data_IF_795833847496
#
_entry.id   IF_795833847496
#
_cell.length_a   1.000
_cell.length_b   1.000
_cell.length_c   1.000
_cell.angle_alpha   90.00
_cell.angle_beta   90.00
_cell.angle_gamma   90.00
#
_symmetry.space_group_name_H-M   'P 1'
#
loop_
_entity.id
_entity.type
_entity.pdbx_description
1 polymer ?
#
# COMPACT_ATOMS: atom_id res chain seq x y z
N UNK A 1 -1.61 13.13 -3.90
CA UNK A 1 -1.14 14.36 -4.57
C UNK A 1 -1.52 15.59 -3.25
N UNK A 2 -3.04 16.10 -2.73
CA UNK A 2 -3.68 16.79 -2.33
C UNK A 2 -2.92 16.98 -0.43
N UNK A 3 -2.31 15.49 -0.21
CA UNK A 3 -1.92 15.88 1.23
C UNK A 3 -0.37 16.42 0.90
N UNK A 4 0.25 15.72 -0.08
CA UNK A 4 1.13 16.42 -0.23
C UNK A 4 1.66 17.92 -0.67
N UNK A 5 -0.12 18.76 -1.10
CA UNK A 5 0.27 19.97 -1.40
C UNK A 5 -0.01 21.09 -0.29
N UNK A 6 -1.44 20.36 0.84
CA UNK A 6 -2.11 21.09 1.57
C UNK A 6 -1.31 20.61 3.56
N UNK A 7 -0.97 19.52 3.24
CA UNK A 7 -0.43 19.60 4.50
C UNK A 7 1.30 19.22 4.69
N UNK A 8 1.84 20.04 6.35
CA UNK A 8 3.17 20.27 6.02
C UNK A 8 3.55 18.97 5.87
N UNK A 9 5.11 19.34 6.44
CA UNK A 9 5.96 18.17 5.52
C UNK A 9 6.24 17.17 7.21
N UNK A 10 5.95 18.29 7.96
CA UNK A 10 6.31 17.57 9.70
C UNK A 10 5.12 16.67 9.83
N UNK A 11 3.74 16.95 9.41
CA UNK A 11 2.06 16.17 9.55
C UNK A 11 2.11 15.10 8.56
N UNK A 12 2.78 14.88 7.49
CA UNK A 12 2.27 14.29 6.13
C UNK A 12 2.42 13.08 6.44
N UNK A 13 3.27 12.01 6.95
CA UNK A 13 3.19 10.92 7.62
C UNK A 13 1.61 10.17 8.18
N UNK A 14 1.83 11.45 9.27
CA UNK A 14 0.26 10.97 9.90
C UNK A 14 -1.05 11.09 9.21
N UNK A 15 -1.12 12.14 8.34
CA UNK A 15 -2.61 12.44 7.26
C UNK A 15 -2.39 11.18 6.64
N UNK A 16 -0.64 10.69 6.20
CA UNK A 16 -0.79 9.65 5.11
C UNK A 16 -1.51 7.91 6.13
N UNK A 17 -1.36 8.20 7.12
CA UNK A 17 -1.58 7.32 8.41
C UNK A 17 -3.20 7.54 8.55
N UNK A 18 -3.88 8.38 8.42
CA UNK A 18 -5.38 8.32 8.24
C UNK A 18 -6.01 8.09 7.36
N UNK A 19 -5.58 8.18 5.99
CA UNK A 19 -5.94 7.89 5.02
C UNK A 19 -5.94 6.28 4.86
N UNK A 20 -4.42 5.76 5.09
CA UNK A 20 -4.25 4.14 5.49
C UNK A 20 -5.45 2.99 6.10
N UNK A 21 -5.81 4.10 7.37
CA UNK A 21 -6.60 3.70 8.46
C UNK A 21 -7.98 3.64 7.47
N UNK A 22 -8.61 4.66 6.97
CA UNK A 22 -9.61 4.49 6.25
C UNK A 22 -9.78 3.61 4.84
N UNK A 23 -8.89 3.35 4.28
CA UNK A 23 -8.65 2.11 3.64
C UNK A 23 -9.07 0.86 4.33
N UNK A 24 -8.22 0.30 5.57
CA UNK A 24 -9.07 -0.68 6.23
C UNK A 24 -9.77 -0.39 6.98
N UNK A 25 -10.50 0.03 7.03
CA UNK A 25 -11.90 0.54 7.86
C UNK A 25 -12.83 0.14 6.26
N UNK A 26 -12.34 0.63 5.21
CA UNK A 26 -13.17 0.19 4.29
C UNK A 26 -13.31 -1.47 3.73
N UNK A 27 -12.03 -2.28 3.60
CA UNK A 27 -11.98 -3.49 4.22
C UNK A 27 -12.55 -4.30 4.85
N UNK A 28 -12.97 -3.77 6.18
CA UNK A 28 -13.38 -4.44 7.45
C UNK A 28 -14.89 -4.28 7.44
N UNK A 29 -15.44 -3.09 6.55
CA UNK A 29 -17.04 -3.22 6.54
C UNK A 29 -17.65 -3.22 5.41
N UNK A 30 -16.72 -2.99 4.53
CA UNK A 30 -17.11 -2.42 3.07
C UNK A 30 -17.45 -3.66 2.57
N UNK A 31 -16.51 -4.84 2.91
CA UNK A 31 -16.69 -6.36 2.22
C UNK A 31 -17.73 -6.84 2.85
N UNK A 32 -17.79 -7.37 4.08
CA UNK A 32 -19.26 -7.71 4.93
C UNK A 32 -20.28 -7.29 4.14
N UNK A 33 -20.32 -5.90 4.18
CA UNK A 33 -21.60 -5.01 3.83
C UNK A 33 -21.89 -5.16 1.86
N UNK A 34 -21.10 -5.25 1.17
CA UNK A 34 -20.76 -5.77 -0.07
C UNK A 34 -21.63 -6.83 -0.17
N UNK A 35 -20.51 -7.66 0.48
CA UNK A 35 -21.62 -9.27 0.05
C UNK A 35 -22.80 -9.20 0.52
N UNK A 36 -23.10 -8.66 1.81
CA UNK A 36 -24.65 -8.46 2.37
C UNK A 36 -25.61 -8.12 1.37
N UNK A 37 -25.43 -6.71 0.45
CA UNK A 37 -26.60 -6.13 0.00
C UNK A 37 -26.29 -6.96 -1.46
N UNK A 38 -25.36 -7.97 -1.84
CA UNK A 38 -25.40 -8.25 -2.84
C UNK A 38 -26.27 -9.69 -2.83
N UNK A 39 -26.77 -10.12 -1.37
CA UNK A 39 -27.78 -11.07 -0.99
C UNK A 39 -29.34 -10.65 -1.03
N UNK A 40 -29.31 -9.14 -0.99
CA UNK A 40 -30.77 -8.27 -1.32
C UNK A 40 -30.70 -8.49 -2.87
N UNK A 41 -30.34 -8.53 -3.55
CA UNK A 41 -30.50 -8.43 -5.15
C UNK A 41 -29.87 -9.03 -5.70
N UNK A 42 -28.92 -8.90 -6.61
CA UNK A 42 -27.73 -9.43 -7.28
C UNK A 42 -26.47 -8.77 -6.97
N UNK A 43 -25.11 -9.12 -7.73
CA UNK A 43 -24.54 -8.58 -7.49
C UNK A 43 -23.88 -6.89 -8.07
N UNK A 44 -24.85 -6.24 -9.02
CA UNK A 44 -24.75 -5.14 -9.40
C UNK A 44 -25.10 -4.28 -8.23
N UNK A 45 -26.12 -4.83 -7.10
CA UNK A 45 -26.40 -3.81 -5.83
C UNK A 45 -25.48 -3.22 -5.15
N UNK A 46 -24.76 -3.65 -4.75
CA UNK A 46 -23.72 -3.53 -4.08
C UNK A 46 -22.80 -2.35 -5.50
N UNK A 47 -22.78 -2.18 -6.31
CA UNK A 47 -22.15 -1.34 -6.94
C UNK A 47 -23.21 0.14 -7.28
N UNK A 48 -24.58 -0.04 -7.20
CA UNK A 48 -25.43 1.15 -6.96
C UNK A 48 -25.00 1.62 -5.64
N UNK A 49 -24.93 1.05 -4.57
CA UNK A 49 -25.15 1.34 -3.55
C UNK A 49 -23.40 2.34 -3.37
N UNK A 50 -22.29 1.68 -3.69
CA UNK A 50 -21.26 2.37 -4.06
C UNK A 50 -20.81 4.23 -4.65
N UNK A 51 -21.97 3.66 -5.84
CA UNK A 51 -22.31 4.90 -6.46
C UNK A 51 -22.85 6.20 -6.10
N UNK A 52 -23.88 5.77 -5.35
CA UNK A 52 -24.87 6.52 -4.39
C UNK A 52 -23.86 7.58 -3.35
N UNK A 53 -23.36 6.39 -2.98
CA UNK A 53 -22.42 7.51 -1.89
C UNK A 53 -20.98 8.10 -2.52
N UNK A 54 -21.07 7.50 -3.27
CA UNK A 54 -20.01 8.58 -4.23
C UNK A 54 -20.31 9.69 -4.56
N UNK A 55 -21.65 9.62 -5.08
CA UNK A 55 -21.97 10.98 -5.46
C UNK A 55 -22.70 11.96 -3.84
N UNK A 56 -22.83 11.62 -3.05
CA UNK A 56 -23.08 11.95 -2.10
C UNK A 56 -21.70 12.65 -1.01
N UNK A 57 -20.59 11.90 -1.55
CA UNK A 57 -19.59 12.68 -1.07
C UNK A 57 -18.71 13.55 -1.46
N UNK A 58 -19.64 13.84 -2.47
CA UNK A 58 -18.84 14.55 -4.18
C UNK A 58 -19.77 16.75 -3.05
N UNK A 59 -20.71 16.38 -2.43
CA UNK A 59 -21.24 17.00 -2.06
C UNK A 59 -20.13 17.95 -0.32
N UNK A 60 -19.65 17.33 0.24
CA UNK A 60 -18.05 17.89 1.12
C UNK A 60 -17.34 18.18 0.42
N UNK A 61 -16.97 17.46 -0.25
CA UNK A 61 -15.41 17.26 -1.64
C UNK A 61 -15.47 19.02 -1.86
N UNK A 62 -17.35 19.49 -2.50
CA UNK A 62 -17.06 20.70 -3.11
C UNK A 62 -17.17 21.75 -2.10
N UNK A 63 -17.49 21.45 -0.74
CA UNK A 63 -17.67 22.73 0.35
C UNK A 63 -16.01 22.66 1.16
N UNK A 64 -15.53 21.71 1.21
CA UNK A 64 -14.62 21.51 1.67
C UNK A 64 -13.07 21.72 1.75
N UNK A 65 -12.87 21.03 0.55
CA UNK A 65 -11.69 21.05 -0.01
C UNK A 65 -10.98 22.41 -0.74
N UNK A 66 -10.25 23.19 -0.48
CA UNK A 66 -10.01 24.53 -0.77
C UNK A 66 -9.09 24.33 -2.42
N UNK A 67 -9.54 25.15 -3.22
CA UNK A 67 -9.17 25.29 -4.53
C UNK A 67 -7.24 24.97 -5.00
N UNK A 68 -7.24 24.52 -5.39
CA UNK A 68 -5.54 24.07 -5.08
C UNK A 68 -5.39 24.32 -6.56
N UNK A 69 -5.10 25.80 -6.87
CA UNK A 69 -5.09 26.13 -8.51
C UNK A 69 -3.63 26.92 -8.35
N UNK A 70 -2.84 27.08 -7.26
CA UNK A 70 -1.88 27.74 -6.88
C UNK A 70 -0.44 27.24 -7.95
N UNK A 71 -0.53 26.18 -8.57
CA UNK A 71 0.37 25.19 -8.84
C UNK A 71 0.46 25.81 -10.76
N UNK A 72 -1.17 26.20 -11.19
CA UNK A 72 -1.87 26.09 -12.67
C UNK A 72 -1.63 27.18 -13.08
N UNK A 73 -0.83 28.21 -12.52
CA UNK A 73 -1.34 29.39 -13.08
C UNK A 73 -0.81 29.73 -14.14
N UNK A 74 -0.11 29.28 -14.94
CA UNK A 74 0.54 29.69 -16.62
C UNK A 74 -0.20 29.10 -17.62
N UNK A 75 -0.98 28.72 -18.12
CA UNK A 75 -1.22 28.20 -19.52
C UNK A 75 -0.70 28.14 -20.39
N UNK A 76 1.03 28.72 -20.36
CA UNK A 76 2.42 28.18 -20.89
C UNK A 76 2.80 27.58 -20.43
N UNK A 77 2.27 26.57 -19.84
CA UNK A 77 2.95 25.43 -18.33
C UNK A 77 2.48 23.52 -18.70
N UNK A 78 1.86 23.78 -19.67
CA UNK A 78 1.17 22.53 -20.04
C UNK A 78 2.12 21.27 -21.02
N UNK A 79 3.08 21.05 -19.81
CA UNK A 79 4.20 19.92 -20.31
C UNK A 79 3.70 19.06 -21.19
N UNK A 80 3.97 18.13 -21.88
CA UNK A 80 3.16 17.34 -22.71
C UNK A 80 3.92 15.83 -22.26
N UNK A 81 2.66 14.84 -21.80
CA UNK A 81 2.83 14.02 -20.86
C UNK A 81 4.31 13.20 -20.89
N UNK A 82 4.75 12.85 -22.77
CA UNK A 82 5.56 12.29 -23.07
C UNK A 82 6.76 12.58 -22.27
N UNK A 83 7.05 14.80 -22.62
CA UNK A 83 8.21 15.33 -21.58
C UNK A 83 8.16 14.74 -20.42
N UNK A 84 6.98 15.29 -19.44
CA UNK A 84 6.82 14.73 -18.34
C UNK A 84 7.33 13.25 -18.11
N UNK A 85 7.09 11.98 -18.28
CA UNK A 85 7.90 10.75 -18.50
C UNK A 85 9.17 11.21 -18.86
N UNK A 86 9.36 11.74 -19.84
CA UNK A 86 10.88 11.81 -19.84
C UNK A 86 12.14 12.32 -19.10
N UNK A 87 11.28 13.44 -18.65
CA UNK A 87 11.79 13.78 -17.08
C UNK A 87 12.19 13.22 -15.81
N UNK A 88 11.28 12.55 -15.68
CA UNK A 88 10.96 11.40 -14.47
C UNK A 88 12.14 10.52 -14.68
N UNK A 89 12.36 10.05 -15.83
CA UNK A 89 13.33 9.09 -16.17
C UNK A 89 14.95 9.87 -16.29
N UNK A 90 15.04 10.79 -16.57
CA UNK A 90 16.22 11.66 -16.11
C UNK A 90 16.49 12.07 -14.72
N UNK A 91 15.73 12.47 -14.12
CA UNK A 91 15.94 12.72 -12.80
C UNK A 91 16.10 11.44 -12.08
N UNK A 92 17.32 11.29 -11.45
CA UNK A 92 17.80 10.07 -10.92
C UNK A 92 17.06 9.97 -9.52
N UNK A 93 16.65 11.13 -8.82
CA UNK A 93 16.22 10.88 -7.65
C UNK A 93 14.78 10.10 -7.53
N UNK A 94 13.93 10.59 -9.03
CA UNK A 94 12.56 10.36 -9.25
C UNK A 94 12.66 9.11 -9.53
N UNK A 95 13.51 8.23 -10.26
CA UNK A 95 13.94 6.94 -11.18
C UNK A 95 13.99 6.00 -9.76
N UNK A 96 14.87 6.51 -8.77
CA UNK A 96 14.92 6.07 -7.19
C UNK A 96 13.52 5.69 -6.69
N UNK A 97 12.39 6.82 -6.18
CA UNK A 97 11.60 7.09 -5.77
C UNK A 97 10.54 5.96 -6.71
N UNK A 98 10.32 6.09 -7.68
CA UNK A 98 9.53 4.91 -8.44
C UNK A 98 10.60 3.42 -8.11
N UNK A 99 11.49 3.44 -8.17
CA UNK A 99 12.12 1.95 -8.04
C UNK A 99 12.04 1.22 -7.17
N UNK A 100 11.42 2.17 -6.11
CA UNK A 100 11.24 2.12 -4.21
C UNK A 100 10.13 1.36 -3.66
N UNK A 101 9.32 2.45 -4.99
CA UNK A 101 7.96 1.86 -4.80
C UNK A 101 7.72 0.36 -5.93
N UNK A 102 8.40 0.23 -6.86
CA UNK A 102 8.48 -1.15 -7.45
C UNK A 102 8.93 -2.27 -6.25
N UNK A 103 10.12 -2.05 -6.12
CA UNK A 103 10.45 -3.03 -4.78
C UNK A 103 9.57 -3.22 -3.66
N UNK A 104 9.12 -2.15 -3.37
CA UNK A 104 7.92 -2.46 -2.47
C UNK A 104 6.97 -3.33 -2.85
N UNK A 105 6.26 -3.23 -4.13
CA UNK A 105 5.23 -3.97 -4.41
C UNK A 105 5.18 -5.55 -4.38
N UNK A 106 6.54 -5.48 -5.14
CA UNK A 106 6.77 -7.00 -5.63
C UNK A 106 7.17 -7.42 -4.28
N UNK A 107 7.59 -6.75 -3.34
CA UNK A 107 7.86 -7.43 -1.68
C UNK A 107 6.70 -7.96 -1.20
N UNK A 108 5.51 -7.08 -1.58
CA UNK A 108 4.34 -7.34 -1.07
C UNK A 108 3.15 -8.27 -1.32
N UNK A 109 3.29 -7.79 -3.22
CA UNK A 109 2.38 -8.54 -3.78
C UNK A 109 2.49 -10.08 -4.36
N UNK A 110 3.60 -10.56 -4.04
CA UNK A 110 4.06 -11.88 -4.31
C UNK A 110 3.14 -12.50 -3.26
N UNK A 111 3.23 -12.09 -2.18
CA UNK A 111 2.55 -12.93 -0.98
C UNK A 111 1.10 -12.55 -0.61
N UNK A 112 0.37 -11.72 -0.75
CA UNK A 112 -0.94 -11.39 -0.63
C UNK A 112 -1.88 -12.11 -1.19
N UNK A 113 -1.61 -12.61 -2.63
CA UNK A 113 -2.72 -13.08 -3.38
C UNK A 113 -2.44 -14.51 -2.88
N UNK A 114 -2.23 -15.29 -2.53
CA UNK A 114 -1.32 -16.32 -2.05
C UNK A 114 -1.42 -16.93 -0.24
N UNK A 115 -2.21 -15.68 0.30
CA UNK A 115 -1.89 -15.94 1.78
C UNK A 115 -3.36 -16.91 1.88
N UNK A 116 -4.50 -16.20 1.10
CA UNK A 116 -6.21 -17.43 1.15
C UNK A 116 -5.98 -18.90 0.70
N UNK A 117 -5.68 -18.93 -0.42
CA UNK A 117 -5.36 -20.66 -0.73
C UNK A 117 -4.43 -21.36 -0.07
N UNK A 118 -3.11 -20.70 0.67
CA UNK A 118 -2.40 -21.24 1.62
C UNK A 118 -2.89 -21.72 2.59
N UNK A 119 -3.62 -20.79 3.56
CA UNK A 119 -4.42 -20.75 4.57
C UNK A 119 -5.61 -22.03 4.71
N UNK A 120 -6.31 -22.11 3.52
CA UNK A 120 -7.28 -23.40 3.31
C UNK A 120 -6.45 -24.48 2.71
N UNK A 121 -5.29 -24.48 2.02
CA UNK A 121 -4.75 -25.91 1.43
C UNK A 121 -4.01 -26.69 2.67
N UNK A 122 -3.01 -25.37 2.90
CA UNK A 122 -1.74 -26.23 3.73
C UNK A 122 -1.85 -25.46 5.57
N UNK A 123 -3.06 -24.92 6.03
CA UNK A 123 -2.98 -24.73 7.34
C UNK A 123 -4.64 -25.23 7.82
N UNK A 124 -5.47 -25.79 6.91
CA UNK A 124 -6.37 -26.14 7.44
C UNK A 124 -7.55 -25.20 7.64
N UNK A 125 -7.49 -23.86 7.19
CA UNK A 125 -8.65 -22.96 7.67
C UNK A 125 -9.73 -23.34 6.60
N UNK A 126 -11.10 -23.14 7.35
CA UNK A 126 -12.09 -22.79 6.42
C UNK A 126 -12.49 -21.60 6.03
N UNK A 127 -13.19 -21.09 4.68
CA UNK A 127 -13.16 -20.42 4.12
C UNK A 127 -14.05 -19.08 5.29
N UNK A 128 -14.60 -19.83 5.77
CA UNK A 128 -15.44 -18.81 7.01
C UNK A 128 -14.75 -18.07 7.86
N UNK A 129 -13.34 -19.20 8.48
CA UNK A 129 -12.31 -18.79 8.66
C UNK A 129 -11.37 -17.71 8.74
N UNK A 130 -11.45 -18.00 7.14
CA UNK A 130 -10.68 -16.58 6.73
C UNK A 130 -11.29 -15.26 6.30
N UNK A 131 -12.07 -14.94 6.98
CA UNK A 131 -12.56 -13.38 7.21
C UNK A 131 -12.22 -13.17 8.14
N UNK A 132 -11.61 -14.13 8.87
CA UNK A 132 -11.23 -13.39 11.09
C UNK A 132 -10.19 -12.84 10.62
N UNK A 133 -9.22 -13.47 9.45
CA UNK A 133 -7.87 -12.89 9.24
C UNK A 133 -8.01 -11.50 9.03
N UNK A 134 -8.87 -11.12 8.20
CA UNK A 134 -9.09 -9.84 7.75
C UNK A 134 -9.92 -8.79 8.88
N UNK A 135 -10.70 -9.22 9.32
CA UNK A 135 -11.66 -8.66 10.51
C UNK A 135 -10.39 -8.22 11.28
N UNK A 136 -9.64 -9.38 11.85
CA UNK A 136 -8.81 -8.65 12.98
C UNK A 136 -7.93 -7.63 12.46
N UNK A 137 -7.19 -8.11 11.49
CA UNK A 137 -5.77 -7.59 11.20
C UNK A 137 -6.38 -6.13 10.34
N UNK A 138 -7.70 -5.54 9.68
CA UNK A 138 -7.92 -4.87 9.37
C UNK A 138 -8.27 -4.19 10.43
N UNK A 139 -9.23 -4.32 11.54
CA UNK A 139 -9.60 -3.48 12.61
C UNK A 139 -8.09 -2.98 13.42
N UNK A 140 -7.08 -4.05 13.38
CA UNK A 140 -6.04 -3.50 14.27
C UNK A 140 -5.13 -2.33 13.56
N UNK A 141 -5.69 -2.68 12.19
CA UNK A 141 -4.74 -1.24 10.97
C UNK A 141 -5.02 -0.71 11.41
N UNK A 142 -6.62 -0.38 11.52
CA UNK A 142 -7.36 1.00 11.87
C UNK A 142 -6.62 2.06 12.67
N UNK A 143 -6.66 1.51 14.22
CA UNK A 143 -5.53 2.23 15.06
C UNK A 143 -4.06 2.31 15.12
N UNK A 144 -3.29 1.42 14.19
CA UNK A 144 -1.82 1.14 14.22
C UNK A 144 -1.51 2.24 13.18
N UNK A 145 -2.42 2.24 12.18
CA UNK A 145 -2.12 3.25 10.97
C UNK A 145 -1.95 4.65 11.54
N UNK A 146 -2.78 5.27 11.88
CA UNK A 146 -2.23 6.60 12.41
C UNK A 146 -1.05 6.86 13.15
N UNK A 147 -1.27 5.61 14.37
CA UNK A 147 0.36 5.52 14.97
C UNK A 147 1.31 5.88 14.33
N UNK A 148 1.77 4.62 13.65
CA UNK A 148 2.98 4.90 12.90
C UNK A 148 3.23 5.99 11.86
N UNK A 149 1.93 6.83 11.32
CA UNK A 149 2.62 7.81 10.91
C UNK A 149 2.98 8.66 11.76
N UNK A 150 2.30 8.72 12.83
CA UNK A 150 2.79 9.83 14.22
C UNK A 150 4.49 9.20 14.46
N UNK A 151 4.56 8.32 14.70
CA UNK A 151 6.12 7.69 14.51
C UNK A 151 7.11 8.27 13.28
N UNK A 152 6.73 8.10 12.43
CA UNK A 152 7.15 8.09 11.18
C UNK A 152 7.39 9.76 11.25
N UNK A 153 6.52 10.50 11.42
CA UNK A 153 6.95 12.08 11.62
C UNK A 153 7.43 12.59 12.72
N UNK A 154 7.35 11.79 14.07
CA UNK A 154 8.98 12.11 15.20
C UNK A 154 10.00 11.71 15.25
N UNK A 155 10.52 10.02 14.28
CA UNK A 155 11.45 9.63 14.62
C UNK A 155 12.08 9.57 13.25
N UNK A 156 11.68 10.03 12.06
CA UNK A 156 11.95 9.90 10.77
C UNK A 156 11.62 8.96 9.98
N UNK A 157 11.47 9.29 8.57
CA UNK A 157 10.52 8.17 7.93
C UNK A 157 11.20 7.45 7.25
N UNK A 158 12.10 7.43 7.01
CA UNK A 158 13.18 5.96 6.61
C UNK A 158 13.52 5.35 7.94
N UNK A 159 13.54 6.21 8.96
CA UNK A 159 13.86 5.06 10.35
C UNK A 159 12.49 4.14 10.61
N UNK A 160 11.67 4.65 10.45
CA UNK A 160 9.67 4.47 10.99
C UNK A 160 10.34 2.90 10.02
N UNK A 161 10.35 3.19 8.35
CA UNK A 161 10.06 2.62 7.02
C UNK A 161 10.79 1.22 7.03
N UNK A 162 12.17 1.80 7.87
CA UNK A 162 13.37 0.46 7.93
C UNK A 162 12.60 -0.19 9.57
N UNK A 163 12.49 0.00 10.24
CA UNK A 163 12.16 -0.87 11.56
C UNK A 163 10.18 -1.34 10.59
N UNK A 164 9.31 -0.67 10.22
CA UNK A 164 8.33 -1.60 10.08
C UNK A 164 8.91 -2.81 8.74
N UNK A 165 9.24 -2.66 8.09
CA UNK A 165 9.83 -3.75 6.85
C UNK A 165 10.72 -4.85 7.59
N UNK A 166 11.14 -4.35 8.40
CA UNK A 166 12.30 -5.59 9.63
C UNK A 166 10.92 -6.20 10.47
N UNK A 167 10.53 -5.85 11.14
CA UNK A 167 9.38 -6.25 11.50
C UNK A 167 8.57 -7.21 10.73
N UNK A 168 8.09 -6.80 9.51
CA UNK A 168 7.36 -7.13 8.60
C UNK A 168 7.78 -9.04 8.16
N UNK A 169 9.14 -8.61 8.03
CA UNK A 169 9.91 -10.05 7.38
C UNK A 169 9.60 -11.38 8.46
N UNK A 170 9.02 -11.08 9.53
CA UNK A 170 8.97 -11.84 10.66
C UNK A 170 7.59 -12.83 10.34
N UNK A 171 7.01 -11.78 10.07
CA UNK A 171 5.63 -12.58 9.91
C UNK A 171 5.35 -12.85 8.90
N UNK A 172 6.05 -12.47 7.99
CA UNK A 172 6.21 -12.98 6.10
C UNK A 172 6.96 -15.01 6.41
N UNK A 173 7.83 -14.69 6.96
CA UNK A 173 8.59 -16.08 6.81
C UNK A 173 7.60 -17.16 7.57
N UNK A 174 7.05 -16.95 9.06
CA UNK A 174 6.23 -16.96 9.30
C UNK A 174 4.96 -17.88 8.01
N UNK A 175 4.10 -16.67 7.74
CA UNK A 175 3.16 -17.21 6.94
C UNK A 175 3.61 -18.47 5.55
N UNK A 176 4.76 -18.06 5.43
CA UNK A 176 4.79 -18.85 4.21
C UNK A 176 5.40 -20.08 4.27
N UNK A 177 5.49 -20.57 5.95
CA UNK A 177 6.10 -21.94 6.02
C UNK A 177 5.14 -22.77 7.36
N UNK A 178 3.95 -21.72 7.02
CA UNK A 178 3.14 -22.60 8.01
C UNK A 178 2.13 -23.59 7.68
N UNK A 179 2.51 -24.89 8.61
CA UNK A 179 1.56 -26.14 8.13
C UNK A 179 0.36 -25.55 8.96
N UNK A 180 0.04 -27.30 9.55
CA UNK A 180 -1.65 -27.39 10.40
C UNK A 180 -0.71 -26.62 11.97
N UNK A 181 -1.41 -25.59 12.16
CA UNK A 181 -1.58 -24.33 13.37
C UNK A 181 -2.68 -23.80 13.73
N UNK A 182 -2.52 -23.81 15.13
CA UNK A 182 -3.55 -23.71 16.14
C UNK A 182 -4.37 -22.02 15.52
N UNK A 183 -5.62 -22.31 15.17
CA UNK A 183 -6.10 -20.72 14.75
C UNK A 183 -5.67 -19.22 15.23
N UNK A 184 -5.57 -19.36 16.70
CA UNK A 184 -4.53 -18.33 17.70
C UNK A 184 -3.27 -17.56 17.20
N UNK A 185 -2.54 -18.72 16.70
CA UNK A 185 -1.32 -18.10 16.49
C UNK A 185 -1.31 -18.10 14.52
N UNK A 186 -2.56 -18.12 14.23
CA UNK A 186 -2.37 -17.91 12.49
C UNK A 186 -2.59 -16.47 12.78
N UNK A 187 -3.61 -16.44 13.16
CA UNK A 187 -4.64 -14.88 13.10
C UNK A 187 -3.17 -13.64 13.87
N UNK A 188 -2.41 -13.97 15.03
CA UNK A 188 -1.51 -13.23 15.37
C UNK A 188 -0.57 -13.14 14.52
N UNK A 189 -0.43 -14.40 13.74
CA UNK A 189 0.81 -13.73 12.78
C UNK A 189 0.32 -13.28 11.96
N UNK A 190 -1.14 -13.39 11.06
CA UNK A 190 -1.31 -12.40 9.90
C UNK A 190 -1.76 -11.42 10.51
N UNK A 191 -2.63 -11.06 11.65
CA UNK A 191 -2.13 -9.77 12.18
C UNK A 191 -1.41 -8.96 12.05
N UNK A 192 0.01 -9.20 12.19
CA UNK A 192 1.53 -8.57 12.67
C UNK A 192 1.64 -8.37 11.04
N UNK A 193 1.80 -9.17 9.86
CA UNK A 193 1.45 -8.95 8.67
C UNK A 193 0.67 -8.08 8.16
N UNK A 194 -0.69 -7.56 8.69
CA UNK A 194 -1.79 -6.38 7.96
C UNK A 194 -1.13 -5.31 8.78
N UNK A 195 -0.60 -5.77 10.03
CA UNK A 195 0.05 -3.77 10.76
C UNK A 195 1.26 -3.41 10.37
N UNK A 196 2.76 -4.60 10.22
CA UNK A 196 3.94 -4.06 9.36
C UNK A 196 3.17 -3.85 7.74
N UNK A 197 2.77 -4.67 7.29
CA UNK A 197 2.46 -4.43 5.72
C UNK A 197 1.92 -2.74 5.70
N UNK A 198 0.86 -2.41 6.65
CA UNK A 198 0.44 -1.00 6.10
C UNK A 198 1.18 -0.16 6.71
N UNK A 199 2.11 -0.49 7.84
CA UNK A 199 2.82 0.39 8.39
C UNK A 199 4.36 0.59 7.79
N UNK A 200 4.42 -0.24 6.98
CA UNK A 200 5.83 0.40 5.60
C UNK A 200 5.14 0.91 4.60
N UNK A 201 3.92 1.11 4.24
CA UNK A 201 2.81 1.98 3.23
C UNK A 201 3.23 3.37 3.69
N UNK A 202 2.90 3.87 4.89
CA UNK A 202 2.65 4.96 5.30
C UNK A 202 3.87 5.81 5.03
N UNK A 203 5.13 5.54 5.75
CA UNK A 203 6.37 6.22 5.00
C UNK A 203 6.89 6.42 3.74
N UNK A 204 6.48 5.43 3.38
CA UNK A 204 7.02 4.97 1.86
C UNK A 204 6.64 5.99 1.32
N UNK A 205 5.22 6.27 1.13
CA UNK A 205 4.13 6.97 -0.13
C UNK A 205 4.61 8.51 0.44
N UNK A 206 4.94 8.39 1.43
CA UNK A 206 5.05 10.15 2.37
C UNK A 206 7.11 10.26 1.50
N UNK A 207 7.80 9.38 1.63
CA UNK A 207 8.84 9.43 1.41
C UNK A 207 8.59 9.95 -0.26
N UNK A 208 8.07 9.20 -1.06
CA UNK A 208 8.35 9.05 -2.83
C UNK A 208 7.32 10.39 -3.14
N UNK A 209 6.20 10.67 -2.22
CA UNK A 209 5.81 12.09 -2.51
C UNK A 209 6.43 13.74 -1.92
N UNK A 210 7.51 13.24 -1.62
CA UNK A 210 8.25 14.32 -0.79
C UNK A 210 10.00 14.55 -2.06
N UNK A 211 9.65 13.56 -2.65
CA UNK A 211 10.83 13.41 -3.14
C UNK A 211 10.75 14.56 -4.76
N UNK A 212 9.37 14.79 -5.07
CA UNK A 212 9.35 15.68 -6.08
C UNK A 212 8.70 17.03 -5.69
N UNK A 213 9.22 18.12 -6.57
CA UNK A 213 8.65 19.22 -6.41
C UNK A 213 6.73 19.85 -6.87
N UNK A 214 6.50 20.43 -6.26
CA UNK A 214 4.78 20.96 -5.89
C UNK A 214 4.30 20.23 -7.28
N UNK A 215 4.80 21.43 -8.22
CA UNK A 215 4.01 21.72 -9.50
C UNK A 215 4.34 19.89 -10.30
N UNK A 216 5.17 19.60 -10.31
CA UNK A 216 5.28 18.23 -11.05
C UNK A 216 4.95 16.98 -10.30
N UNK A 217 4.35 17.09 -8.62
CA UNK A 217 3.51 15.78 -7.91
C UNK A 217 2.38 14.99 -8.67
N UNK A 218 1.89 15.85 -9.21
CA UNK A 218 0.13 15.27 -9.58
C UNK A 218 0.70 14.35 -10.91
N UNK A 219 1.74 14.34 -11.95
CA UNK A 219 1.73 13.97 -12.67
C UNK A 219 3.04 12.46 -12.22
N UNK A 220 3.26 13.18 -11.48
CA UNK A 220 4.46 11.80 -11.12
C UNK A 220 3.47 11.24 -9.90
N UNK A 221 2.90 11.19 -9.42
CA UNK A 221 1.95 10.67 -7.97
C UNK A 221 1.34 9.62 -9.26
N UNK A 222 0.49 10.04 -10.49
CA UNK A 222 -0.27 9.15 -11.42
C UNK A 222 0.44 8.13 -11.75
N UNK A 223 2.03 8.61 -12.46
CA UNK A 223 2.69 7.47 -13.06
C UNK A 223 3.36 6.43 -12.36
N UNK A 224 3.53 7.10 -11.01
CA UNK A 224 4.18 6.17 -9.78
C UNK A 224 3.01 5.07 -9.54
N UNK A 225 1.28 5.65 -9.87
CA UNK A 225 0.13 4.93 -9.07
C UNK A 225 0.36 3.45 -9.55
N UNK A 226 0.34 4.09 -11.24
CA UNK A 226 0.33 3.07 -12.74
C UNK A 226 1.59 1.94 -12.56
N UNK A 227 3.09 2.62 -12.33
CA UNK A 227 3.77 1.26 -12.01
C UNK A 227 3.52 0.53 -10.87
N UNK A 228 3.47 1.08 -10.24
CA UNK A 228 3.12 0.39 -8.85
C UNK A 228 1.37 -0.66 -8.72
N UNK A 229 0.55 -0.33 -9.74
CA UNK A 229 -0.23 -1.23 -9.76
C UNK A 229 -0.05 -2.52 -11.19
N UNK A 230 1.07 -1.76 -12.06
CA UNK A 230 1.23 -2.92 -13.33
C UNK A 230 2.17 -3.73 -12.16
N UNK A 231 3.48 -3.33 -11.04
CA UNK A 231 4.53 -4.21 -10.23
C UNK A 231 3.36 -5.31 -9.28
N UNK A 232 2.15 -5.37 -9.10
CA UNK A 232 1.15 -5.57 -8.20
C UNK A 232 0.55 -7.11 -9.20
N UNK A 233 0.45 -6.78 -10.61
CA UNK A 233 0.14 -8.52 -11.33
C UNK A 233 1.28 -9.04 -11.43
N UNK A 234 2.54 -8.19 -11.86
CA UNK A 234 3.74 -8.53 -11.83
C UNK A 234 4.35 -9.88 -11.05
N UNK A 235 4.23 -8.81 -9.69
CA UNK A 235 4.43 -9.83 -8.78
C UNK A 235 3.61 -11.09 -8.35
N UNK A 236 2.02 -10.78 -8.27
CA UNK A 236 1.79 -12.24 -8.45
C UNK A 236 1.39 -13.27 -9.59
N UNK A 237 2.12 -12.71 -10.73
CA UNK A 237 2.66 -13.65 -11.81
C UNK A 237 3.94 -14.22 -11.62
N UNK A 238 4.61 -14.10 -10.91
CA UNK A 238 6.04 -14.38 -10.51
C UNK A 238 6.00 -14.98 -9.74
N UNK A 239 5.02 -14.85 -8.61
CA UNK A 239 4.65 -15.76 -7.30
C UNK A 239 4.31 -17.05 -7.49
N UNK A 240 3.16 -16.95 -8.64
CA UNK A 240 2.45 -18.15 -9.07
C UNK A 240 3.37 -19.01 -10.00
N UNK A 241 4.16 -18.54 -10.86
CA UNK A 241 5.00 -19.39 -11.64
C UNK A 241 6.08 -20.37 -10.53
N UNK A 242 6.92 -19.30 -9.40
CA UNK A 242 6.92 -20.45 -8.17
C UNK A 242 6.45 -21.30 -7.46
N UNK A 243 5.10 -20.87 -7.35
CA UNK A 243 4.23 -22.09 -6.11
C UNK A 243 3.40 -23.01 -7.15
N UNK A 244 3.61 -23.86 -6.61
CA UNK A 244 3.13 -25.33 -7.49
C UNK A 244 2.50 -26.17 -6.70
N UNK A 245 1.39 -26.82 -6.94
CA UNK A 245 0.28 -27.55 -6.28
C UNK A 245 0.56 -29.52 -6.46
N UNK A 246 0.72 -29.74 -5.45
CA UNK A 246 0.95 -31.06 -5.14
C UNK A 246 -0.43 -31.98 -5.28
N UNK A 247 -0.43 -33.38 -5.84
CA UNK A 247 -1.03 -34.05 -5.98
C UNK A 247 -2.12 -34.28 -4.84
N UNK A 248 -1.99 -33.72 -3.60
CA UNK A 248 -2.93 -33.34 -2.85
C UNK A 248 -3.73 -32.11 -2.80
N UNK A 249 -3.41 -31.18 -3.27
CA UNK A 249 -3.50 -30.00 -3.56
C UNK A 249 -3.23 -29.25 -2.36
N UNK A 250 -1.60 -29.30 -2.01
CA UNK A 250 -0.74 -28.74 -1.07
C UNK A 250 -0.14 -27.79 -2.16
N UNK A 251 0.04 -26.49 -1.48
CA UNK A 251 0.82 -25.52 -2.26
C UNK A 251 2.12 -25.63 -1.77
N UNK A 252 3.10 -25.81 -2.98
CA UNK A 252 4.29 -26.14 -2.66
C UNK A 252 5.37 -25.22 -2.66
N UNK A 253 6.63 -25.09 -2.66
CA UNK A 253 7.45 -23.62 -2.88
C UNK A 253 7.13 -22.49 -2.44
N UNK A 254 5.98 -22.05 -1.54
CA UNK A 254 5.61 -20.58 -1.04
C UNK A 254 6.46 -20.69 -0.31
N UNK A 255 7.45 -20.36 0.56
CA UNK A 255 8.63 -20.45 1.14
C UNK A 255 9.76 -19.61 0.41
N UNK A 256 9.66 -20.05 -0.77
CA UNK A 256 10.85 -19.28 -2.08
C UNK A 256 10.56 -17.98 -2.02
N UNK A 257 8.82 -17.78 -1.96
CA UNK A 257 8.47 -16.53 -2.53
C UNK A 257 7.86 -15.88 -1.24
N UNK A 258 8.15 -16.38 0.11
CA UNK A 258 8.58 -15.65 1.16
C UNK A 258 10.29 -15.53 1.41
N UNK A 259 11.20 -15.74 1.29
CA UNK A 259 11.94 -15.03 0.94
C UNK A 259 12.35 -14.02 0.08
N UNK A 260 11.91 -14.52 -1.54
CA UNK A 260 12.13 -13.63 -2.18
C UNK A 260 11.22 -12.12 -1.61
N UNK A 261 10.26 -12.20 -1.02
CA UNK A 261 9.42 -11.29 0.00
C UNK A 261 10.24 -10.04 0.36
N UNK A 262 11.06 -10.92 1.38
CA UNK A 262 12.25 -10.30 2.57
C UNK A 262 13.06 -9.93 1.77
N UNK A 263 14.10 -10.59 1.10
CA UNK A 263 15.06 -9.67 0.18
C UNK A 263 14.86 -8.38 -0.89
N UNK A 264 13.59 -8.35 -1.08
CA UNK A 264 12.97 -7.67 -1.63
C UNK A 264 12.76 -6.47 -0.69
N UNK A 265 12.32 -6.53 0.45
CA UNK A 265 12.22 -6.01 1.18
C UNK A 265 13.62 -4.95 2.07
N UNK A 266 14.29 -5.80 2.56
CA UNK A 266 15.58 -5.47 2.75
C UNK A 266 16.39 -4.36 1.69
N UNK A 267 16.34 -4.71 0.74
CA UNK A 267 16.79 -3.89 -0.78
C UNK A 267 15.77 -2.64 -0.68
N UNK A 268 14.47 -2.56 -0.01
CA UNK A 268 13.51 -1.64 -0.46
C UNK A 268 14.64 0.01 0.79
N UNK A 269 14.80 -0.95 2.06
CA UNK A 269 15.36 -0.17 2.84
C UNK A 269 16.14 0.93 2.42
N UNK A 270 17.88 0.17 1.41
CA UNK A 270 18.75 0.51 1.04
C UNK A 270 18.48 1.37 0.36
N UNK A 271 17.56 1.18 -1.26
CA UNK A 271 17.09 1.96 -2.06
C UNK A 271 16.06 3.73 -1.45
N UNK A 272 15.46 3.41 -0.39
CA UNK A 272 14.78 4.59 0.48
C UNK A 272 15.96 5.01 0.99
N UNK A 273 16.91 4.83 1.57
CA UNK A 273 17.38 5.37 2.10
C UNK A 273 18.37 6.54 1.67
N UNK A 274 18.03 6.43 -0.02
CA UNK A 274 18.98 7.18 -1.10
C UNK A 274 18.02 8.19 -1.49
N UNK A 275 17.20 8.03 -1.23
CA UNK A 275 15.61 9.53 -1.49
C UNK A 275 16.32 10.17 -1.13
N UNK A 276 16.37 11.54 -2.01
CA UNK A 276 16.33 12.98 -1.02
C UNK A 276 14.69 13.62 -1.13
N UNK A 277 14.48 13.98 -0.24
CA UNK A 277 13.53 15.18 -0.04
C UNK A 277 13.62 16.57 -0.99
N UNK A 278 13.03 16.59 -1.25
CA UNK A 278 13.14 18.25 -1.97
C UNK A 278 12.12 19.22 -1.22
N UNK A 279 13.09 20.07 -0.43
CA UNK A 279 12.30 20.99 0.03
C UNK A 279 11.97 22.34 -0.63
N UNK A 280 11.34 22.64 0.44
CA UNK A 280 10.44 24.19 -0.34
C UNK A 280 11.45 25.03 -0.42
N UNK A 281 12.14 25.29 0.52
CA UNK A 281 13.33 26.15 0.50
C UNK A 281 14.40 26.19 -0.81
N UNK A 282 14.49 25.01 -1.73
CA UNK A 282 15.66 25.23 -2.96
C UNK A 282 14.80 25.70 -4.09
N UNK A 283 13.68 26.50 -3.84
CA UNK A 283 12.36 27.17 -4.92
C UNK A 283 13.03 28.90 -5.67
N UNK A 284 13.87 29.09 -3.93
CA UNK A 284 14.30 30.36 -4.14
C UNK A 284 15.61 31.04 -4.70
N UNK A 285 16.15 29.99 -4.90
CA UNK A 285 17.42 30.40 -5.75
C UNK A 285 17.30 29.83 -7.64
#
# INVERSE_FOLDING_TARGET
>A
AIVGDVIPNERRASAMGIIMASFSLASVIGVPIGLYLATLSDWHFPFFVLGGLALTALVPIYFYIPKINAHIDSKEDRENPIEIISKVFKNKNQLLALGFGVIIMLSHFSIVPFISPYMVANVGFTEEQLSYIYLIGGALTIFTSPLIGKFADRYGRQKIFAITVLMASIPVFFITQMGETPIALVLLVTTLFFIFGAGRMIPSTTMVTSSVKPKNRGSFMSFNSASRQMTNGFAAYIAGLIITEDANGLLQNYELVGYFAIIMGMISIYVGSRIKVVDQNDFEN
#
